data_IF_966098092986
#
_entry.id   IF_966098092986
#
_cell.length_a   1.000
_cell.length_b   1.000
_cell.length_c   1.000
_cell.angle_alpha   90.00
_cell.angle_beta   90.00
_cell.angle_gamma   90.00
#
_symmetry.space_group_name_H-M   'P 1'
#
loop_
_entity.id
_entity.type
_entity.pdbx_description
1 polymer ?
#
# COMPACT_ATOMS: atom_id res chain seq x y z
N UNK A 1 -16.87 -9.25 -3.05
CA UNK A 1 -16.32 -8.27 -2.83
C UNK A 1 -14.97 -8.46 -3.48
N UNK A 2 -14.80 -7.35 -4.21
CA UNK A 2 -13.27 -7.35 -5.26
C UNK A 2 -12.30 -6.46 -3.92
N UNK A 3 -10.86 -6.88 -3.91
CA UNK A 3 -10.11 -6.12 -3.61
C UNK A 3 -8.89 -5.97 -4.74
N UNK A 4 -7.55 -4.80 -3.99
CA UNK A 4 -6.96 -4.07 -4.66
C UNK A 4 -5.68 -4.33 -3.86
N UNK A 5 -4.59 -4.18 -4.40
CA UNK A 5 -3.35 -3.57 -4.10
C UNK A 5 -2.54 -3.36 -5.08
N UNK A 6 -1.83 -1.71 -4.44
CA UNK A 6 -1.06 -1.60 -5.40
C UNK A 6 0.21 -1.29 -4.84
N UNK A 7 1.36 -1.81 -5.07
CA UNK A 7 2.47 -2.55 -4.85
C UNK A 7 3.83 -2.32 -5.69
N UNK A 8 5.36 -2.06 -5.76
CA UNK A 8 6.53 -2.86 -6.40
C UNK A 8 6.58 -4.26 -6.62
N UNK A 9 7.50 -4.45 -7.56
CA UNK A 9 8.06 -5.49 -7.14
C UNK A 9 8.88 -6.40 -6.42
N UNK A 10 9.21 -5.26 -5.43
CA UNK A 10 10.15 -5.27 -4.55
C UNK A 10 9.86 -6.21 -3.38
N UNK A 11 10.09 -6.50 -2.75
CA UNK A 11 9.62 -7.79 -1.58
C UNK A 11 10.19 -7.04 0.10
N UNK A 12 9.20 -6.66 0.45
CA UNK A 12 9.36 -5.76 2.01
C UNK A 12 9.86 -6.86 2.96
N UNK A 13 10.77 -6.39 4.01
CA UNK A 13 11.92 -7.23 4.90
C UNK A 13 10.65 -8.24 5.40
N UNK A 14 9.43 -7.52 6.34
CA UNK A 14 9.08 -8.22 7.53
C UNK A 14 7.76 -9.38 6.76
N UNK A 15 7.37 -8.85 5.60
CA UNK A 15 6.67 -9.35 4.95
C UNK A 15 6.70 -10.46 3.76
N UNK A 16 7.71 -10.22 3.86
CA UNK A 16 8.03 -11.08 2.55
C UNK A 16 7.25 -11.16 0.80
N UNK A 17 6.35 -10.16 0.73
CA UNK A 17 5.29 -9.83 0.19
C UNK A 17 5.84 -8.72 -0.41
N UNK A 18 5.47 -8.26 -1.76
CA UNK A 18 5.46 -7.28 -2.72
C UNK A 18 5.35 -5.67 -1.61
N UNK A 19 6.06 -4.98 -1.67
CA UNK A 19 5.89 -3.62 -1.27
C UNK A 19 4.67 -2.76 -1.50
N UNK A 20 3.86 -2.16 -0.51
CA UNK A 20 3.02 -1.42 -0.72
C UNK A 20 3.71 0.40 -1.20
N UNK A 21 2.95 0.81 -2.09
CA UNK A 21 3.42 2.19 -2.83
C UNK A 21 3.88 3.01 -1.58
N UNK A 22 3.07 3.47 0.00
CA UNK A 22 3.30 4.20 0.83
C UNK A 22 5.03 4.26 1.61
N UNK A 23 4.93 3.17 1.85
CA UNK A 23 6.38 2.33 2.12
C UNK A 23 7.51 3.17 1.07
N UNK A 24 6.92 2.42 0.08
CA UNK A 24 8.22 2.30 -1.49
C UNK A 24 8.69 3.91 -1.37
N UNK A 25 7.78 4.28 -0.99
CA UNK A 25 7.96 6.18 -1.35
C UNK A 25 8.83 6.80 -0.01
N UNK A 26 8.16 6.58 0.87
CA UNK A 26 8.79 6.58 2.05
C UNK A 26 10.75 6.18 2.25
N UNK A 27 10.63 4.68 1.46
CA UNK A 27 12.36 4.63 1.42
C UNK A 27 12.78 5.28 0.40
N UNK A 28 12.59 6.21 -0.41
CA UNK A 28 13.25 7.10 -1.08
C UNK A 28 13.43 8.64 -0.45
N UNK A 29 12.69 8.82 0.10
CA UNK A 29 12.83 9.61 2.17
C UNK A 29 13.98 9.50 2.16
N UNK A 30 13.78 8.05 2.86
CA UNK A 30 14.85 7.19 4.09
C UNK A 30 16.42 7.37 3.10
N UNK A 31 16.20 7.18 1.82
CA UNK A 31 17.73 7.04 1.51
C UNK A 31 17.96 8.29 0.56
N UNK A 32 17.55 9.62 1.08
CA UNK A 32 18.02 11.09 0.50
C UNK A 32 17.69 11.33 -1.21
N UNK A 33 17.19 10.60 -1.70
CA UNK A 33 16.61 10.32 -3.31
C UNK A 33 15.98 11.44 -3.75
N UNK A 34 14.89 11.63 -3.01
CA UNK A 34 14.32 13.11 -3.18
C UNK A 34 15.35 14.43 -2.93
N UNK A 35 14.09 15.50 -3.72
CA UNK A 35 14.80 16.88 -3.78
C UNK A 35 13.86 17.26 -1.97
N UNK A 36 14.48 18.33 -1.32
CA UNK A 36 14.27 19.13 -0.44
C UNK A 36 12.44 19.34 -0.36
N UNK A 37 12.31 19.59 -1.63
CA UNK A 37 10.99 20.21 -1.94
C UNK A 37 9.63 18.69 -2.18
N UNK A 38 10.22 17.82 -2.68
CA UNK A 38 9.68 16.56 -2.93
C UNK A 38 9.47 16.04 -1.15
N UNK A 39 10.55 15.91 -0.56
CA UNK A 39 10.71 15.32 1.20
C UNK A 39 9.24 16.57 1.62
N UNK A 40 9.33 17.28 1.44
CA UNK A 40 8.52 18.69 1.72
C UNK A 40 6.81 18.46 1.95
N UNK A 41 6.80 17.65 0.66
CA UNK A 41 5.32 17.43 -0.37
C UNK A 41 4.72 16.04 0.16
N UNK A 42 5.83 15.23 0.86
CA UNK A 42 5.24 13.93 0.93
C UNK A 42 5.38 13.76 2.05
N UNK A 43 5.73 14.59 3.14
CA UNK A 43 5.24 15.08 4.85
C UNK A 43 4.14 15.54 4.45
N UNK A 44 3.85 16.18 3.95
CA UNK A 44 2.12 16.71 3.83
C UNK A 44 1.40 15.73 3.42
N UNK A 45 1.66 15.37 2.46
CA UNK A 45 0.67 13.51 1.63
C UNK A 45 0.28 13.08 3.20
N UNK A 46 1.80 12.35 3.76
CA UNK A 46 1.58 11.28 4.52
C UNK A 46 0.66 11.97 5.76
N UNK A 47 0.90 12.93 6.67
CA UNK A 47 -0.62 13.86 7.47
C UNK A 47 -1.44 13.80 7.23
N UNK A 48 -1.97 14.23 5.35
CA UNK A 48 -2.93 14.38 5.47
C UNK A 48 -3.78 12.25 4.93
N UNK A 49 -2.89 11.83 4.95
CA UNK A 49 -3.39 10.68 4.54
C UNK A 49 -3.69 10.04 6.20
N UNK A 50 -3.01 10.25 7.03
CA UNK A 50 -3.13 9.09 8.22
C UNK A 50 -4.04 9.87 8.96
N UNK A 51 -4.54 11.01 8.67
CA UNK A 51 -5.78 11.62 9.01
C UNK A 51 -7.27 11.18 8.36
N UNK A 52 -7.47 10.92 6.80
CA UNK A 52 -8.23 9.86 6.35
C UNK A 52 -8.38 8.44 6.06
N UNK A 53 -7.26 8.11 6.33
CA UNK A 53 -6.97 6.43 5.53
C UNK A 53 -6.77 5.60 7.72
N UNK A 54 -7.39 5.17 7.63
CA UNK A 54 -7.23 4.80 9.64
C UNK A 54 -6.00 3.91 9.21
N UNK A 55 -4.86 4.20 10.07
CA UNK A 55 -3.89 3.25 10.70
C UNK A 55 -4.16 2.40 11.50
N UNK A 56 -3.81 0.90 10.83
CA UNK A 56 -4.19 -0.24 11.64
C UNK A 56 -3.65 -0.24 12.42
N UNK A 57 -3.56 -1.15 13.85
CA UNK A 57 -3.44 -0.65 14.85
C UNK A 57 -1.76 -2.02 14.62
N UNK A 58 -1.48 -2.39 14.45
CA UNK A 58 -0.73 -3.51 14.56
C UNK A 58 0.72 -2.90 13.90
N UNK A 59 0.79 -1.72 13.51
CA UNK A 59 1.65 -0.60 12.43
C UNK A 59 2.36 -0.08 14.18
N UNK A 60 1.85 0.04 15.45
CA UNK A 60 2.31 0.45 16.33
C UNK A 60 3.50 -0.49 17.16
N UNK A 61 3.17 -1.64 16.67
CA UNK A 61 3.79 -3.11 16.95
C UNK A 61 4.88 -3.39 16.14
N UNK A 62 5.22 -2.62 15.07
CA UNK A 62 5.83 -3.05 14.06
C UNK A 62 5.95 -3.84 13.07
N UNK A 63 4.24 -4.58 12.93
CA UNK A 63 3.74 -5.39 12.34
C UNK A 63 4.11 -6.75 12.02
N UNK A 64 4.16 -7.43 13.30
CA UNK A 64 5.16 -8.49 13.66
C UNK A 64 4.29 -9.64 13.16
N UNK A 65 3.11 -9.92 12.51
CA UNK A 65 2.56 -10.88 12.24
C UNK A 65 2.86 -10.78 10.40
N UNK A 66 3.82 -10.02 9.67
CA UNK A 66 3.58 -9.77 8.82
C UNK A 66 2.29 -9.46 7.48
N UNK A 67 1.44 -8.39 8.28
CA UNK A 67 0.55 -8.31 7.62
C UNK A 67 0.38 -7.58 6.41
N UNK A 68 -0.62 -7.80 5.13
CA UNK A 68 -0.52 -7.05 4.22
C UNK A 68 -2.25 -6.02 4.42
N UNK A 69 -2.11 -5.04 3.86
CA UNK A 69 -3.15 -4.44 3.59
C UNK A 69 -3.70 -4.45 1.62
N UNK A 70 -4.99 -4.19 2.09
CA UNK A 70 -5.78 -4.69 0.82
C UNK A 70 -7.03 -3.37 0.38
N UNK A 71 -7.14 -2.69 -0.45
CA UNK A 71 -8.13 -1.94 -0.28
C UNK A 71 -9.40 -2.73 -0.82
N UNK A 72 -10.55 -2.34 -0.47
CA UNK A 72 -11.73 -2.85 -0.92
C UNK A 72 -12.46 -1.75 -1.78
N UNK A 73 -12.51 -2.77 -3.27
CA UNK A 73 -13.43 -1.67 -4.43
C UNK A 73 -14.58 -1.37 -4.23
N UNK A 74 -14.73 -0.03 -4.07
CA UNK A 74 -16.21 1.08 -3.88
C UNK A 74 -15.31 2.09 -3.84
N UNK A 75 -16.08 2.94 -3.65
CA UNK A 75 -16.08 4.87 -3.52
C UNK A 75 -15.06 4.94 -2.64
N UNK A 76 -15.23 4.62 -1.29
CA UNK A 76 -14.16 5.02 -0.28
C UNK A 76 -12.97 4.58 -0.62
N UNK A 77 -12.68 2.90 -0.52
CA UNK A 77 -11.09 2.55 -1.55
C UNK A 77 -10.58 3.43 -2.54
N UNK A 78 -11.36 3.44 -3.67
CA UNK A 78 -11.18 3.87 -4.83
C UNK A 78 -10.51 5.39 -4.81
N UNK A 79 -11.51 5.82 -3.53
CA UNK A 79 -11.16 7.50 -3.48
C UNK A 79 -9.64 7.30 -2.96
N UNK A 80 -9.74 7.40 -1.92
CA UNK A 80 -8.10 6.79 -1.44
C UNK A 80 -6.89 6.43 -3.12
N UNK A 81 -6.96 5.46 -3.62
CA UNK A 81 -6.17 5.60 -4.72
C UNK A 81 -6.30 6.70 -5.61
N UNK A 82 -7.47 7.27 -5.94
CA UNK A 82 -6.98 8.57 -6.61
C UNK A 82 -6.44 9.51 -5.86
N UNK A 83 -6.25 10.08 -4.94
CA UNK A 83 -5.96 11.11 -4.47
C UNK A 83 -4.37 10.97 -4.32
N UNK A 84 -4.18 9.33 -4.43
CA UNK A 84 -2.29 9.15 -4.57
C UNK A 84 -1.38 9.49 -5.56
N UNK A 85 -2.05 10.88 -6.07
CA UNK A 85 -1.17 11.33 -7.26
C UNK A 85 0.29 11.53 -6.75
N UNK A 86 0.52 12.26 -5.64
CA UNK A 86 2.35 12.40 -5.54
C UNK A 86 2.98 10.88 -5.55
N UNK A 87 1.92 9.74 -4.51
CA UNK A 87 3.12 8.83 -4.70
C UNK A 87 3.07 8.18 -5.91
N UNK A 88 2.32 8.37 -6.80
CA UNK A 88 2.31 7.56 -8.23
C UNK A 88 3.36 8.43 -8.97
N UNK A 89 3.41 9.69 -8.82
CA UNK A 89 4.55 10.71 -9.77
C UNK A 89 5.79 10.22 -9.22
N UNK A 90 5.77 10.14 -7.33
CA UNK A 90 7.30 10.10 -7.43
C UNK A 90 7.96 8.67 -7.79
N UNK A 91 6.80 7.02 -7.51
CA UNK A 91 7.51 6.32 -8.16
C UNK A 91 7.71 6.46 -9.81
N UNK A 92 7.02 7.24 -10.51
CA UNK A 92 7.33 7.44 -11.91
C UNK A 92 8.46 8.15 -12.22
N UNK A 93 8.70 9.49 -11.37
CA UNK A 93 10.08 9.90 -11.51
C UNK A 93 11.37 9.49 -11.41
N UNK A 94 10.97 8.14 -10.60
CA UNK A 94 12.51 7.56 -9.90
C UNK A 94 12.33 6.66 -10.42
N UNK A 95 11.81 5.94 -11.72
CA UNK A 95 11.47 4.46 -12.19
C UNK A 95 10.95 3.45 -11.40
N UNK A 96 10.93 3.90 -10.13
CA UNK A 96 10.01 2.97 -9.39
C UNK A 96 8.26 2.29 -10.33
N UNK A 97 8.52 0.43 -11.02
CA UNK A 97 7.36 0.33 -11.02
C UNK A 97 6.75 0.09 -10.20
N UNK A 98 5.19 0.13 -10.78
CA UNK A 98 3.89 -0.07 -9.43
C UNK A 98 3.18 -0.97 -10.63
N UNK A 99 2.57 -2.07 -9.28
CA UNK A 99 1.74 -3.37 -10.09
C UNK A 99 0.15 -2.61 -9.18
N UNK A 100 -0.34 -3.65 -9.63
CA UNK A 100 -2.13 -3.92 -8.73
C UNK A 100 -2.21 -4.71 -9.24
N UNK A 101 -2.23 -5.71 -7.83
CA UNK A 101 -2.78 -7.14 -7.98
C UNK A 101 -4.30 -6.80 -7.21
N UNK A 102 -5.59 -7.81 -7.98
CA UNK A 102 -6.44 -7.81 -7.61
C UNK A 102 -7.29 -9.10 -7.78
N UNK A 103 -8.35 -9.49 -6.68
CA UNK A 103 -8.82 -10.38 -6.32
C UNK A 103 -10.54 -10.11 -5.95
N UNK A 104 -10.88 -11.43 -6.26
CA UNK A 104 -12.37 -11.22 -5.99
C UNK A 104 -12.88 -12.38 -4.80
N UNK A 105 -12.37 -12.96 -4.10
CA UNK A 105 -11.63 -13.35 -2.75
C UNK A 105 -11.14 -12.67 -1.99
N UNK A 106 -10.88 -13.40 -0.59
CA UNK A 106 -10.97 -12.88 0.67
C UNK A 106 -8.98 -13.40 0.88
N UNK A 107 -8.09 -12.09 0.68
CA UNK A 107 -6.60 -12.80 0.52
C UNK A 107 -6.19 -13.14 1.48
N UNK A 108 -6.81 -13.86 1.81
CA UNK A 108 -5.92 -14.17 3.53
C UNK A 108 -6.88 -14.28 5.08
N UNK A 109 -6.05 -14.75 6.39
CA UNK A 109 -6.98 -14.73 6.89
C UNK A 109 -6.52 -13.03 7.85
N UNK A 110 -7.93 -12.40 7.93
CA UNK A 110 -8.46 -11.24 7.88
C UNK A 110 -7.92 -10.87 9.50
N UNK A 111 -7.46 -10.26 9.78
CA UNK A 111 -7.20 -9.40 11.09
C UNK A 111 -7.32 -8.22 11.13
N UNK A 112 -7.72 -7.36 10.40
CA UNK A 112 -7.95 -5.69 10.31
C UNK A 112 -9.13 -5.82 9.32
N UNK A 113 -10.10 -4.83 9.43
CA UNK A 113 -11.09 -4.27 8.82
C UNK A 113 -11.11 -2.71 9.27
N UNK A 114 -11.46 -1.88 8.06
CA UNK A 114 -12.11 -0.94 8.13
C UNK A 114 -13.29 -0.32 6.69
N UNK A 115 -13.84 0.71 7.04
CA UNK A 115 -14.49 1.25 5.34
C UNK A 115 -13.80 1.34 3.99
N UNK A 116 -12.21 1.46 3.88
CA UNK A 116 -11.65 1.27 2.89
C UNK A 116 -10.74 0.10 2.52
N UNK A 117 -9.87 -0.31 3.81
CA UNK A 117 -9.29 -1.59 3.39
C UNK A 117 -9.29 -2.48 4.53
N UNK A 118 -8.89 -3.60 3.95
CA UNK A 118 -8.75 -4.85 5.19
C UNK A 118 -6.89 -5.29 5.06
N UNK A 119 -6.54 -5.70 6.59
CA UNK A 119 -5.26 -6.25 6.46
C UNK A 119 -5.74 -7.75 6.88
N UNK A 120 -4.85 -8.45 6.07
CA UNK A 120 -4.68 -9.90 6.21
C UNK A 120 -3.44 -10.40 6.20
N UNK A 121 -2.93 -11.85 7.06
CA UNK A 121 -2.40 -12.75 7.14
C UNK A 121 -2.14 -14.08 6.34
N UNK A 122 -1.40 -14.55 6.38
CA UNK A 122 -1.09 -16.21 5.42
C UNK A 122 -2.16 -16.30 4.39
N UNK A 123 -1.81 -15.93 3.21
CA UNK A 123 -2.44 -15.40 2.15
C UNK A 123 -2.39 -17.28 1.35
N UNK A 124 -3.38 -17.45 0.89
CA UNK A 124 -3.24 -18.94 0.41
C UNK A 124 -2.30 -18.94 -0.79
N UNK A 125 -2.22 -20.72 -0.98
CA UNK A 125 -1.75 -20.85 -2.18
C UNK A 125 -1.84 -20.80 -3.70
N UNK A 126 -3.12 -21.24 -3.21
CA UNK A 126 -4.19 -21.19 -4.53
C UNK A 126 -5.09 -20.23 -4.64
N UNK A 127 -4.90 -19.09 -4.16
CA UNK A 127 -5.89 -17.54 -4.30
C UNK A 127 -5.61 -17.19 -5.93
N UNK A 128 -6.91 -16.78 -6.73
CA UNK A 128 -6.98 -16.35 -7.67
C UNK A 128 -6.68 -14.73 -7.45
N UNK A 129 -5.24 -14.16 -7.99
CA UNK A 129 -4.95 -12.84 -8.38
C UNK A 129 -4.69 -12.47 -9.03
N UNK A 130 -4.91 -11.43 -9.77
CA UNK A 130 -4.17 -10.75 -11.39
C UNK A 130 -3.76 -9.80 -10.87
N UNK A 131 -2.79 -9.62 -11.54
CA UNK A 131 -1.71 -8.74 -11.35
C UNK A 131 -0.87 -8.16 -12.47
N UNK A 132 -1.17 -6.98 -13.13
CA UNK A 132 -0.82 -6.29 -14.14
C UNK A 132 -0.03 -5.04 -13.55
N UNK A 133 0.94 -4.75 -14.45
CA UNK A 133 1.78 -3.63 -14.17
C UNK A 133 0.71 -2.17 -14.32
N UNK A 134 1.10 -1.32 -13.92
CA UNK A 134 -0.05 0.45 -14.00
C UNK A 134 0.87 1.52 -14.62
#
# INVERSE_FOLDING_TARGET
MKYYRVHTADNAYITKQPRGIFTTVGKLVDSKTMTEEEEKEYWRNREYFEEVLPVPPFYDQGNPEGAITWFKEGEKGNRIWEEMTFYRDMCKKYGVKLFISETDEMPGELIYEDDFQIAVVKQPEGISIVTREL
#
